data_IF_513577240057
#
_entry.id   IF_513577240057
#
_cell.length_a   1.000
_cell.length_b   1.000
_cell.length_c   1.000
_cell.angle_alpha   90.00
_cell.angle_beta   90.00
_cell.angle_gamma   90.00
#
_symmetry.space_group_name_H-M   'P 1'
#
loop_
_entity.id
_entity.type
_entity.pdbx_description
1 polymer ?
#
# COMPACT_ATOMS: atom_id res chain seq x y z
N UNK A 1 -14.48 25.37 2.59
CA UNK A 1 -13.48 25.39 2.52
C UNK A 1 -12.91 23.97 2.90
N UNK A 2 -11.95 23.61 1.44
CA UNK A 2 -11.41 22.55 1.88
C UNK A 2 -9.95 22.05 2.51
N UNK A 3 -10.14 21.51 3.54
CA UNK A 3 -8.95 21.65 4.32
C UNK A 3 -7.47 21.30 3.42
N UNK A 4 -6.83 22.45 3.51
CA UNK A 4 -5.43 22.18 3.53
C UNK A 4 -4.71 21.00 3.48
N UNK A 5 -5.33 20.06 2.70
CA UNK A 5 -4.24 18.22 3.42
C UNK A 5 -3.03 18.44 2.83
N UNK A 6 -1.99 19.28 3.49
CA UNK A 6 -1.16 18.65 3.22
C UNK A 6 -0.61 17.86 3.96
N UNK A 7 -0.05 16.83 2.73
CA UNK A 7 0.25 15.14 2.63
C UNK A 7 1.86 15.37 3.64
N UNK A 8 1.35 14.13 4.63
CA UNK A 8 2.72 14.47 5.58
C UNK A 8 3.67 13.64 4.76
N UNK A 9 4.71 13.38 5.11
CA UNK A 9 5.68 12.62 5.07
C UNK A 9 5.49 10.90 5.18
N UNK A 10 5.00 10.65 6.64
CA UNK A 10 4.74 9.64 6.74
C UNK A 10 3.43 8.98 6.06
N UNK A 11 2.48 9.68 5.51
CA UNK A 11 1.52 9.48 4.96
C UNK A 11 1.97 9.16 3.48
N UNK A 12 3.26 9.76 2.97
CA UNK A 12 3.85 9.08 1.41
C UNK A 12 4.50 7.93 2.15
N UNK A 13 5.26 7.52 2.95
CA UNK A 13 6.32 6.53 3.26
C UNK A 13 5.35 5.26 3.03
N UNK A 14 4.19 5.11 3.77
CA UNK A 14 2.95 3.99 3.96
C UNK A 14 2.80 3.41 2.18
N UNK A 15 2.69 4.58 1.30
CA UNK A 15 2.68 3.70 0.06
C UNK A 15 4.32 3.06 -0.87
N UNK A 16 5.11 3.43 -0.08
CA UNK A 16 6.77 3.55 -0.75
C UNK A 16 7.02 2.28 -0.29
N UNK A 17 7.26 2.32 0.79
CA UNK A 17 7.72 0.95 1.83
C UNK A 17 7.19 -0.21 1.65
N UNK A 18 7.46 -1.42 1.47
CA UNK A 18 7.40 -2.95 1.23
C UNK A 18 7.02 -3.30 3.54
N UNK A 19 6.15 -4.54 2.50
CA UNK A 19 6.35 -4.95 4.15
C UNK A 19 7.39 -6.02 4.09
N UNK A 20 8.17 -6.58 3.43
CA UNK A 20 9.50 -7.09 3.44
C UNK A 20 10.28 -5.96 4.15
N UNK A 21 10.37 -4.72 3.66
CA UNK A 21 11.56 -3.29 4.04
C UNK A 21 11.52 -3.50 5.87
N UNK A 22 10.06 -4.15 6.39
CA UNK A 22 9.84 -3.67 7.86
C UNK A 22 9.81 -4.72 8.65
N UNK A 23 9.28 -6.25 7.95
CA UNK A 23 9.36 -7.29 8.77
C UNK A 23 9.97 -8.26 9.20
N UNK A 24 10.13 -8.72 10.40
CA UNK A 24 11.09 -9.66 11.06
C UNK A 24 11.02 -10.86 9.86
N UNK A 25 11.58 -11.26 9.37
CA UNK A 25 12.40 -12.42 8.51
C UNK A 25 13.13 -13.88 9.16
N UNK A 26 13.45 -13.53 10.45
CA UNK A 26 13.56 -14.73 11.30
C UNK A 26 12.62 -15.10 12.38
N UNK A 27 11.51 -15.97 11.90
CA UNK A 27 10.42 -16.14 12.48
C UNK A 27 10.83 -17.73 13.09
N UNK A 28 10.45 -17.79 14.80
CA UNK A 28 10.69 -19.58 14.72
C UNK A 28 9.03 -19.57 14.32
N UNK A 29 8.80 -21.00 13.78
CA UNK A 29 8.38 -21.87 13.16
C UNK A 29 7.74 -22.97 14.38
N UNK A 30 6.93 -23.49 13.93
CA UNK A 30 7.07 -24.98 14.61
C UNK A 30 6.32 -25.91 13.55
N UNK A 31 6.16 -27.50 13.64
CA UNK A 31 5.73 -28.04 12.77
C UNK A 31 4.11 -28.79 13.07
N UNK A 32 3.92 -28.88 11.79
CA UNK A 32 2.48 -29.49 12.30
C UNK A 32 2.17 -31.04 13.16
N UNK A 33 3.45 -31.84 13.47
CA UNK A 33 3.05 -32.92 13.77
C UNK A 33 4.21 -32.49 15.51
N UNK A 34 4.55 -31.77 15.39
CA UNK A 34 5.04 -31.15 17.25
C UNK A 34 3.92 -31.52 17.75
N UNK A 35 3.72 -32.07 19.01
CA UNK A 35 3.17 -32.11 20.00
C UNK A 35 2.56 -30.78 20.96
N UNK A 36 0.76 -30.88 21.24
CA UNK A 36 0.47 -29.88 22.16
C UNK A 36 1.04 -29.37 23.42
N UNK A 37 1.67 -30.78 24.49
CA UNK A 37 2.76 -30.55 25.37
C UNK A 37 3.74 -29.93 25.31
N UNK A 38 4.64 -29.74 23.92
CA UNK A 38 5.44 -29.24 24.04
C UNK A 38 5.57 -27.77 23.42
N UNK A 39 4.29 -27.26 23.35
CA UNK A 39 4.18 -25.47 22.64
C UNK A 39 4.34 -24.70 23.74
N UNK A 40 4.17 -25.19 24.93
CA UNK A 40 4.21 -24.29 26.13
C UNK A 40 5.44 -23.74 26.37
N UNK A 41 6.87 -24.59 25.90
CA UNK A 41 8.16 -24.42 26.59
C UNK A 41 8.80 -24.09 24.80
N UNK A 42 8.12 -24.81 23.82
CA UNK A 42 8.88 -23.44 22.82
C UNK A 42 8.29 -21.48 22.78
N UNK A 43 7.33 -21.76 23.26
CA UNK A 43 6.75 -20.43 23.07
C UNK A 43 7.44 -19.92 24.60
N UNK A 44 7.49 -19.99 25.59
CA UNK A 44 8.52 -19.64 26.50
C UNK A 44 10.03 -19.34 26.55
N UNK A 45 10.23 -20.33 25.75
CA UNK A 45 11.97 -20.27 25.44
C UNK A 45 12.21 -19.14 24.73
N UNK A 46 11.73 -19.30 23.55
CA UNK A 46 11.50 -18.19 22.47
C UNK A 46 11.20 -17.06 22.68
N UNK A 47 10.50 -16.66 23.98
CA UNK A 47 9.48 -15.20 24.47
C UNK A 47 8.53 -14.97 23.53
N UNK A 48 7.53 -15.89 22.97
CA UNK A 48 6.49 -15.73 21.93
C UNK A 48 5.57 -15.95 22.04
N UNK A 49 4.35 -15.31 22.25
CA UNK A 49 2.96 -15.95 22.21
C UNK A 49 1.92 -16.52 21.26
N UNK A 50 3.00 -16.74 19.90
CA UNK A 50 2.36 -17.69 19.13
C UNK A 50 3.67 -17.79 17.90
N UNK A 51 3.23 -18.41 17.02
CA UNK A 51 4.36 -19.34 15.96
C UNK A 51 3.49 -19.44 14.59
N UNK A 52 3.93 -19.15 13.85
CA UNK A 52 3.03 -19.95 12.51
C UNK A 52 3.60 -21.60 12.65
N UNK A 53 2.67 -22.16 11.70
CA UNK A 53 2.81 -23.92 11.45
C UNK A 53 3.39 -23.77 10.49
N UNK A 54 4.41 -24.61 10.46
CA UNK A 54 5.03 -24.27 8.31
C UNK A 54 5.22 -26.10 8.26
N UNK A 55 4.87 -26.59 7.02
CA UNK A 55 5.10 -27.99 6.47
C UNK A 55 6.21 -27.53 5.84
N UNK A 56 7.29 -28.13 5.32
CA UNK A 56 8.35 -28.46 4.11
C UNK A 56 8.12 -27.34 3.54
N UNK A 57 9.10 -26.25 4.65
CA UNK A 57 8.50 -24.37 4.25
C UNK A 57 7.18 -23.68 3.35
N UNK A 58 6.32 -24.27 3.61
CA UNK A 58 4.82 -24.16 3.42
C UNK A 58 4.28 -23.73 4.69
N UNK A 59 3.25 -22.41 4.80
CA UNK A 59 2.77 -22.26 5.99
C UNK A 59 1.21 -22.98 5.66
N UNK A 60 1.29 -23.99 6.76
CA UNK A 60 0.27 -24.89 7.43
C UNK A 60 -0.67 -24.35 8.39
N UNK A 61 -0.69 -23.06 9.12
CA UNK A 61 -1.13 -22.55 10.64
C UNK A 61 -0.52 -21.67 11.20
N UNK A 62 -1.23 -21.04 12.31
CA UNK A 62 -0.83 -20.06 13.43
C UNK A 62 -1.54 -20.96 14.52
N UNK A 63 -0.66 -21.14 15.15
CA UNK A 63 -1.01 -21.83 16.83
C UNK A 63 -0.40 -20.46 17.81
N UNK A 64 -1.59 -20.19 18.97
CA UNK A 64 -1.18 -19.31 19.74
C UNK A 64 -1.57 -19.71 21.30
N UNK A 65 -0.79 -18.65 22.15
CA UNK A 65 -0.73 -19.18 23.70
C UNK A 65 -2.07 -19.41 23.90
N UNK A 66 -3.04 -18.80 23.18
CA UNK A 66 -4.81 -19.12 23.47
C UNK A 66 -5.14 -20.05 23.12
N UNK A 67 -4.56 -20.78 22.09
CA UNK A 67 -4.78 -22.13 21.54
C UNK A 67 -4.79 -22.92 22.21
N UNK A 68 -3.15 -22.82 23.46
CA UNK A 68 -2.61 -23.44 23.97
C UNK A 68 -3.52 -23.51 25.46
N UNK A 69 -3.93 -22.54 25.58
CA UNK A 69 -5.19 -22.41 27.05
C UNK A 69 -6.25 -22.97 26.92
N UNK A 70 -6.69 -22.60 25.72
CA UNK A 70 -8.03 -23.98 25.44
C UNK A 70 -7.68 -25.12 25.38
N UNK A 71 -6.68 -25.71 24.79
CA UNK A 71 -6.52 -27.37 25.29
C UNK A 71 -6.27 -27.57 26.55
N UNK A 72 -5.60 -26.91 26.88
CA UNK A 72 -5.57 -27.27 28.46
C UNK A 72 -6.77 -27.41 29.17
N UNK A 73 -7.54 -26.25 28.95
CA UNK A 73 -8.62 -25.87 29.97
C UNK A 73 -9.48 -27.18 29.09
N UNK A 74 -9.55 -27.98 28.30
CA UNK A 74 -10.71 -28.88 27.58
C UNK A 74 -10.25 -30.15 28.16
N UNK A 75 -9.20 -30.36 29.05
CA UNK A 75 -8.49 -31.79 29.80
C UNK A 75 -8.96 -32.96 28.55
N UNK A 76 -8.18 -32.53 27.74
CA UNK A 76 -7.79 -33.14 26.26
C UNK A 76 -6.33 -33.75 26.36
N UNK A 77 -6.55 -35.11 25.76
CA UNK A 77 -4.84 -35.90 25.62
C UNK A 77 -3.83 -35.43 24.63
N UNK A 78 -3.23 -35.47 24.67
CA UNK A 78 -1.77 -34.74 23.88
C UNK A 78 -2.12 -35.54 22.24
N UNK A 79 -2.26 -33.89 21.77
CA UNK A 79 -2.47 -34.32 19.98
C UNK A 79 -1.57 -33.28 19.59
N UNK A 80 -1.44 -33.78 17.84
CA UNK A 80 -0.32 -32.90 17.11
C UNK A 80 -1.42 -30.99 17.37
N UNK A 81 -0.45 -30.13 17.15
CA UNK A 81 -0.72 -28.82 16.79
C UNK A 81 -1.56 -28.91 15.30
N UNK A 82 -1.38 -29.32 14.65
CA UNK A 82 -2.13 -29.49 12.85
C UNK A 82 -3.44 -29.85 13.49
N UNK A 83 -4.09 -30.37 14.77
CA UNK A 83 -5.46 -30.52 15.06
C UNK A 83 -6.09 -29.25 15.82
N UNK A 84 -5.08 -28.42 16.43
CA UNK A 84 -5.84 -27.19 17.24
C UNK A 84 -4.81 -25.84 16.18
N UNK A 85 -4.29 -25.99 15.42
CA UNK A 85 -3.68 -25.05 14.46
C UNK A 85 -5.24 -24.36 14.00
N UNK A 86 -4.93 -23.07 13.73
CA UNK A 86 -5.41 -22.02 12.78
C UNK A 86 -5.36 -22.14 11.38
N UNK A 87 -6.04 -23.00 10.86
CA UNK A 87 -5.67 -23.27 9.17
C UNK A 87 -6.21 -22.08 8.01
N UNK A 88 -7.40 -21.15 7.91
CA UNK A 88 -7.26 -19.99 7.49
C UNK A 88 -6.58 -18.99 8.10
N UNK A 89 -5.54 -18.74 7.54
CA UNK A 89 -4.29 -17.57 8.29
C UNK A 89 -4.75 -16.38 7.51
N UNK A 90 -5.14 -15.25 7.95
CA UNK A 90 -4.72 -14.04 7.43
C UNK A 90 -3.65 -13.59 6.98
N UNK A 91 -2.89 -13.60 6.16
CA UNK A 91 -1.90 -13.14 5.72
C UNK A 91 -1.09 -12.26 4.58
N UNK A 92 -0.34 -11.09 4.78
CA UNK A 92 0.09 -10.14 3.60
C UNK A 92 0.91 -10.81 3.05
N UNK A 93 1.26 -10.27 2.11
CA UNK A 93 2.05 -10.13 0.85
C UNK A 93 3.94 -9.25 0.96
N UNK A 94 5.06 -10.31 1.14
CA UNK A 94 6.04 -9.27 1.33
C UNK A 94 6.61 -8.55 0.43
N UNK A 95 5.97 -8.17 -0.90
CA UNK A 95 6.08 -7.48 -2.15
C UNK A 95 4.97 -6.06 -1.76
N UNK A 96 4.21 -6.44 -0.94
CA UNK A 96 2.95 -5.49 -1.19
C UNK A 96 3.06 -4.17 -0.30
N UNK A 97 2.59 -2.61 -0.84
CA UNK A 97 3.13 -1.62 0.65
C UNK A 97 2.36 -1.60 1.44
N UNK A 98 3.26 -1.39 2.58
CA UNK A 98 2.84 -0.71 3.93
C UNK A 98 1.45 -0.31 4.55
N UNK A 99 0.90 0.40 3.27
CA UNK A 99 -0.59 0.50 3.93
C UNK A 99 -1.54 -0.53 4.29
N UNK A 100 -1.67 -1.70 3.31
CA UNK A 100 -2.26 -2.51 3.20
C UNK A 100 -1.78 -3.64 4.70
N UNK A 101 -0.78 -3.75 5.10
CA UNK A 101 -0.52 -4.32 7.17
C UNK A 101 -1.31 -3.25 7.41
N UNK A 102 -1.17 -1.65 7.32
CA UNK A 102 -1.91 -1.10 8.48
C UNK A 102 -3.59 -1.14 8.35
N UNK A 103 -4.23 -1.20 7.10
CA UNK A 103 -5.17 -1.30 6.65
C UNK A 103 -5.43 -2.85 7.53
N UNK A 104 -4.98 -3.79 7.24
CA UNK A 104 -5.34 -5.61 7.79
C UNK A 104 -5.04 -5.14 9.65
N UNK A 105 -4.11 -4.70 9.78
CA UNK A 105 -4.08 -4.31 11.23
C UNK A 105 -5.31 -3.78 11.65
N UNK A 106 -5.75 -2.97 11.36
CA UNK A 106 -7.12 -1.69 12.07
C UNK A 106 -7.94 -2.82 11.86
N UNK A 107 -8.24 -3.39 10.19
CA UNK A 107 -9.41 -4.59 9.94
C UNK A 107 -9.74 -5.69 11.44
N UNK A 108 -8.72 -5.93 10.97
CA UNK A 108 -8.56 -7.72 11.58
C UNK A 108 -8.50 -7.12 13.48
N UNK A 109 -8.21 -6.33 13.80
CA UNK A 109 -7.59 -5.77 15.43
C UNK A 109 -6.40 -7.01 15.89
N UNK A 110 -5.57 -7.58 14.92
CA UNK A 110 -4.85 -8.48 15.48
C UNK A 110 -3.16 -8.02 15.41
N UNK A 111 -2.91 -8.69 16.50
CA UNK A 111 -1.63 -7.93 17.19
C UNK A 111 -0.05 -8.45 15.93
N UNK A 112 -0.09 -9.38 15.00
CA UNK A 112 0.51 -9.69 14.07
C UNK A 112 0.18 -10.30 12.72
N UNK A 113 0.62 -10.47 11.33
CA UNK A 113 0.40 -10.48 10.69
C UNK A 113 1.48 -11.71 10.05
N UNK A 114 1.13 -12.68 9.59
CA UNK A 114 2.32 -13.64 8.79
C UNK A 114 2.12 -13.16 7.41
N UNK A 115 3.88 -13.01 7.40
CA UNK A 115 4.30 -12.81 5.48
C UNK A 115 4.65 -13.59 5.23
N UNK A 116 4.25 -13.83 3.78
CA UNK A 116 4.40 -15.21 2.66
C UNK A 116 4.27 -14.27 1.51
N UNK A 117 5.22 -15.00 0.59
CA UNK A 117 5.12 -14.97 -0.84
C UNK A 117 4.23 -15.36 -1.16
N UNK A 118 4.33 -13.95 -2.70
CA UNK A 118 2.75 -14.38 -3.24
C UNK A 118 3.15 -15.65 -4.51
N UNK A 119 4.14 -15.85 -4.73
CA UNK A 119 4.87 -16.83 -5.74
C UNK A 119 4.31 -18.12 -5.47
N UNK A 120 4.86 -18.78 -4.44
CA UNK A 120 5.13 -20.18 -3.79
C UNK A 120 4.37 -20.46 -2.15
N UNK A 121 3.64 -19.36 -1.78
CA UNK A 121 3.37 -19.09 -0.34
C UNK A 121 4.41 -19.58 1.02
N UNK A 122 5.24 -19.48 0.46
CA UNK A 122 6.41 -19.79 1.97
C UNK A 122 6.19 -18.58 2.40
N UNK A 123 6.68 -19.08 3.90
CA UNK A 123 6.87 -17.90 4.68
C UNK A 123 8.33 -17.48 4.48
N UNK A 124 8.09 -15.24 5.29
CA UNK A 124 8.82 -14.69 4.38
C UNK A 124 9.16 -13.95 6.05
N UNK A 125 8.00 -14.02 6.79
CA UNK A 125 8.50 -13.10 8.21
C UNK A 125 6.87 -13.13 8.86
N UNK A 126 6.77 -12.20 9.81
CA UNK A 126 6.14 -12.26 10.42
C UNK A 126 6.31 -10.06 10.21
N UNK A 127 4.81 -8.98 10.41
CA UNK A 127 4.79 -8.50 10.90
C UNK A 127 4.09 -7.83 12.43
N UNK A 128 4.15 -6.99 12.86
CA UNK A 128 3.98 -6.45 13.96
C UNK A 128 3.82 -4.47 13.93
N UNK A 129 2.39 -4.34 14.81
CA UNK A 129 2.57 -2.60 14.92
C UNK A 129 3.63 -2.09 15.27
N UNK A 130 4.60 -2.93 16.04
CA UNK A 130 5.94 -2.46 16.12
C UNK A 130 6.93 -2.35 15.48
N UNK A 131 7.01 -3.07 14.82
CA UNK A 131 7.65 -3.17 13.51
C UNK A 131 7.75 -1.95 12.25
N UNK A 132 6.21 -1.45 12.01
CA UNK A 132 6.11 -0.76 11.03
C UNK A 132 6.39 0.44 11.96
N UNK A 133 6.14 0.83 13.25
CA UNK A 133 6.56 2.36 13.55
C UNK A 133 8.18 2.32 13.33
N UNK A 134 8.91 1.22 13.96
CA UNK A 134 10.49 1.22 13.63
C UNK A 134 10.70 1.59 12.08
N UNK A 135 9.73 0.55 11.13
CA UNK A 135 10.71 1.11 9.76
C UNK A 135 10.76 2.27 9.38
N UNK A 136 9.25 2.90 9.76
CA UNK A 136 8.81 3.95 9.52
C UNK A 136 9.89 5.17 10.02
N UNK A 137 10.38 5.28 11.03
CA UNK A 137 11.37 5.67 12.26
C UNK A 137 12.72 5.70 11.04
N UNK A 138 12.88 4.98 10.69
CA UNK A 138 14.07 4.79 10.33
C UNK A 138 14.11 4.82 8.74
N UNK A 139 12.94 4.87 8.16
CA UNK A 139 12.89 5.54 6.69
C UNK A 139 12.86 7.12 6.97
N UNK A 140 12.30 7.76 7.85
CA UNK A 140 12.21 9.41 7.82
C UNK A 140 13.47 9.79 8.39
N UNK A 141 14.36 8.91 9.16
CA UNK A 141 15.80 9.46 9.77
C UNK A 141 16.86 9.35 8.11
N UNK A 142 16.88 8.80 7.28
CA UNK A 142 17.55 8.12 6.06
C UNK A 142 17.21 9.16 5.10
N UNK A 143 15.76 9.84 5.16
CA UNK A 143 15.20 10.56 4.14
C UNK A 143 15.73 11.99 4.37
N UNK A 144 15.68 12.06 5.86
CA UNK A 144 15.75 13.87 6.26
C UNK A 144 17.82 13.94 5.96
N UNK A 145 18.14 12.62 6.34
CA UNK A 145 19.65 13.06 5.93
C UNK A 145 20.09 13.18 4.54
N UNK A 146 19.25 12.70 3.43
CA UNK A 146 19.05 13.18 1.51
C UNK A 146 18.69 14.27 1.65
N UNK A 147 17.88 14.91 2.48
CA UNK A 147 17.06 16.05 2.09
C UNK A 147 17.98 16.91 2.24
N UNK A 148 19.18 17.13 3.31
CA UNK A 148 20.13 18.40 3.75
C UNK A 148 21.34 17.80 2.26
N UNK A 149 21.53 16.74 1.77
CA UNK A 149 22.27 17.24 0.35
C UNK A 149 21.75 17.33 -0.98
N UNK A 150 20.94 17.48 -1.05
CA UNK A 150 19.71 17.64 -2.49
C UNK A 150 19.70 18.67 -2.59
N UNK A 151 19.53 19.66 -1.89
CA UNK A 151 18.93 21.03 -2.08
C UNK A 151 19.64 21.87 -3.16
N UNK A 152 20.56 21.63 -3.38
CA UNK A 152 21.11 22.28 -4.58
C UNK A 152 20.46 22.49 -5.97
N UNK A 153 20.25 21.49 -6.55
CA UNK A 153 19.67 21.22 -7.69
C UNK A 153 18.62 20.77 -8.87
N UNK A 154 17.69 21.57 -8.20
CA UNK A 154 16.07 21.24 -8.69
C UNK A 154 15.27 22.66 -9.06
N UNK A 155 15.97 23.31 -9.64
CA UNK A 155 15.47 24.95 -10.92
C UNK A 155 15.17 24.97 -11.75
N UNK A 156 16.32 23.67 -12.70
CA UNK A 156 16.15 24.21 -13.67
C UNK A 156 15.92 23.76 -15.24
N UNK A 157 14.81 22.80 -14.63
CA UNK A 157 14.74 21.97 -16.29
C UNK A 157 13.59 22.83 -17.49
N UNK A 158 12.57 23.52 -16.09
CA UNK A 158 11.83 24.52 -17.40
C UNK A 158 12.39 25.87 -17.43
N UNK A 159 13.55 26.53 -17.17
CA UNK A 159 13.84 28.12 -17.43
C UNK A 159 14.56 28.00 -18.61
N UNK A 160 15.02 26.54 -19.18
CA UNK A 160 15.98 26.50 -20.12
C UNK A 160 15.58 26.29 -21.55
N UNK A 161 14.26 25.93 -21.44
CA UNK A 161 13.30 25.81 -22.46
C UNK A 161 12.53 26.91 -23.11
N UNK A 162 12.93 27.55 -24.05
CA UNK A 162 11.91 28.59 -24.76
C UNK A 162 10.92 28.10 -25.68
N UNK A 163 9.87 28.15 -25.23
CA UNK A 163 8.42 27.75 -26.20
C UNK A 163 7.38 28.65 -25.66
N UNK A 164 6.10 29.14 -26.75
CA UNK A 164 5.25 29.74 -26.35
C UNK A 164 4.07 28.72 -25.27
N UNK A 165 4.36 27.41 -25.39
CA UNK A 165 4.07 26.35 -24.25
C UNK A 165 4.74 25.23 -24.23
N UNK A 166 5.26 24.71 -22.67
CA UNK A 166 5.98 23.17 -22.58
C UNK A 166 4.92 22.42 -21.94
N UNK A 167 5.21 21.32 -22.60
CA UNK A 167 4.16 20.20 -21.94
C UNK A 167 4.58 18.85 -21.77
N UNK A 168 5.28 18.45 -20.64
CA UNK A 168 5.85 16.93 -20.60
C UNK A 168 4.68 16.04 -20.84
N UNK A 169 4.93 15.13 -21.76
CA UNK A 169 3.59 13.44 -21.29
C UNK A 169 4.45 12.43 -21.05
N UNK A 170 3.54 11.90 -20.00
CA UNK A 170 3.93 10.70 -19.69
C UNK A 170 2.59 9.78 -19.75
N UNK A 171 3.25 8.20 -20.67
CA UNK A 171 2.16 7.40 -20.49
C UNK A 171 2.85 5.86 -20.02
N UNK A 172 1.96 4.94 -19.09
CA UNK A 172 2.16 4.04 -18.16
C UNK A 172 0.89 2.83 -18.56
N UNK A 173 0.81 2.00 -19.15
CA UNK A 173 0.38 0.96 -19.73
C UNK A 173 -0.20 -0.11 -17.85
N UNK A 174 -1.70 -0.09 -17.56
CA UNK A 174 -1.81 -0.87 -16.42
C UNK A 174 -2.43 -2.23 -17.06
N UNK A 175 -2.04 -3.33 -16.63
CA UNK A 175 -2.41 -4.74 -17.07
C UNK A 175 -3.47 -4.72 -15.21
N UNK A 176 -5.02 -4.96 -15.63
CA UNK A 176 -5.57 -5.84 -15.15
C UNK A 176 -5.35 -7.12 -14.27
N UNK A 177 -5.69 -7.01 -13.50
CA UNK A 177 -4.95 -8.10 -11.81
C UNK A 177 -3.97 -8.30 -11.64
N UNK A 178 -2.96 -7.82 -12.05
CA UNK A 178 -1.55 -7.81 -11.71
C UNK A 178 -0.72 -6.62 -11.05
N UNK A 179 -1.35 -7.22 -10.06
CA UNK A 179 -0.94 -7.34 -8.53
C UNK A 179 0.98 -7.36 -8.34
N UNK A 180 1.52 -7.96 -9.01
CA UNK A 180 2.61 -7.65 -9.10
C UNK A 180 3.58 -6.31 -9.31
N UNK A 181 2.59 -5.98 -10.36
CA UNK A 181 3.36 -4.62 -10.71
C UNK A 181 2.75 -3.60 -10.04
N UNK A 182 1.72 -3.52 -9.48
CA UNK A 182 0.95 -2.69 -8.37
C UNK A 182 2.04 -1.54 -7.99
N UNK A 183 1.78 -0.42 -8.14
CA UNK A 183 2.24 0.84 -7.97
C UNK A 183 3.63 1.38 -8.52
N UNK A 184 3.72 0.22 -9.36
CA UNK A 184 5.14 0.94 -10.36
C UNK A 184 4.86 2.04 -10.45
N UNK A 185 3.79 2.40 -11.53
CA UNK A 185 3.82 3.66 -12.28
C UNK A 185 3.50 5.11 -11.61
N UNK A 186 3.38 4.84 -10.22
CA UNK A 186 3.43 5.73 -9.32
C UNK A 186 4.68 5.41 -8.82
N UNK A 187 5.48 5.08 -8.71
CA UNK A 187 6.81 4.94 -8.31
C UNK A 187 7.77 5.42 -9.13
N UNK A 188 7.67 5.29 -10.50
CA UNK A 188 8.40 5.93 -11.79
C UNK A 188 7.62 7.08 -11.97
N UNK A 189 6.62 7.60 -11.81
CA UNK A 189 6.16 9.19 -11.86
C UNK A 189 6.97 9.83 -10.87
N UNK A 190 6.85 9.62 -9.65
CA UNK A 190 7.69 10.07 -8.33
C UNK A 190 8.66 10.23 -8.47
N UNK A 191 9.76 9.59 -8.90
CA UNK A 191 10.90 9.77 -9.51
C UNK A 191 11.45 10.76 -10.30
N UNK A 192 10.23 10.52 -11.72
CA UNK A 192 10.94 11.48 -12.79
C UNK A 192 10.43 12.71 -12.53
N UNK A 193 9.31 13.14 -11.42
CA UNK A 193 9.03 14.02 -11.08
C UNK A 193 9.94 14.93 -9.82
N UNK A 194 10.90 14.14 -9.44
CA UNK A 194 11.52 14.68 -8.16
C UNK A 194 13.24 14.95 -9.46
N UNK A 195 13.61 14.26 -10.06
CA UNK A 195 14.19 14.44 -11.33
C UNK A 195 14.52 15.99 -12.01
N UNK A 196 12.18 16.30 -12.14
CA UNK A 196 12.72 17.63 -12.90
C UNK A 196 12.33 18.55 -12.13
N UNK A 197 12.65 17.96 -10.13
CA UNK A 197 12.61 19.27 -9.59
C UNK A 197 11.36 20.09 -9.11
N UNK A 198 10.22 19.35 -9.23
CA UNK A 198 9.74 19.62 -8.63
C UNK A 198 9.39 19.78 -7.38
N UNK A 199 8.42 20.95 -6.50
CA UNK A 199 8.15 20.39 -5.07
C UNK A 199 7.83 19.21 -4.00
N UNK A 200 8.39 18.72 -3.65
CA UNK A 200 8.10 17.48 -2.27
C UNK A 200 5.94 17.46 -2.17
N UNK A 201 5.94 18.52 -1.86
CA UNK A 201 4.28 18.18 -1.93
C UNK A 201 3.52 18.25 -2.77
N UNK A 202 3.79 18.82 -3.88
CA UNK A 202 3.16 17.88 -5.45
C UNK A 202 3.58 16.80 -5.63
N UNK A 203 4.73 16.48 -5.77
CA UNK A 203 5.23 15.04 -5.72
C UNK A 203 4.55 13.60 -4.97
N UNK A 204 4.46 14.38 -4.05
CA UNK A 204 3.74 13.53 -2.73
C UNK A 204 2.31 13.08 -3.14
N UNK A 205 1.39 14.22 -3.53
CA UNK A 205 0.37 14.67 -4.02
C UNK A 205 -0.32 13.81 -5.36
N UNK A 206 0.64 13.54 -6.31
CA UNK A 206 0.77 12.88 -7.46
C UNK A 206 1.09 11.59 -7.40
N UNK A 207 2.10 11.25 -6.61
CA UNK A 207 2.14 9.81 -6.35
C UNK A 207 1.22 9.03 -5.82
N UNK A 208 0.54 9.63 -4.14
CA UNK A 208 0.01 8.55 -3.57
C UNK A 208 -1.72 8.69 -4.75
N UNK A 209 -2.34 10.03 -5.96
CA UNK A 209 -3.55 9.63 -6.01
C UNK A 209 -3.02 9.00 -7.43
N UNK A 210 -2.07 8.93 -7.77
CA UNK A 210 -1.82 7.92 -8.97
C UNK A 210 -1.76 6.42 -9.10
N UNK A 211 -1.00 6.19 -7.66
CA UNK A 211 -1.10 4.87 -6.72
C UNK A 211 -2.80 4.18 -6.69
N UNK A 212 -3.63 4.74 -6.23
CA UNK A 212 -4.67 4.78 -6.27
C UNK A 212 -5.87 4.63 -7.43
N UNK A 213 -5.44 5.03 -8.03
CA UNK A 213 -5.79 5.29 -9.13
C UNK A 213 -5.55 3.81 -10.06
N UNK A 214 -3.90 3.49 -10.13
CA UNK A 214 -3.77 2.69 -10.73
C UNK A 214 -3.85 1.17 -9.97
N UNK A 215 -4.61 1.21 -8.55
CA UNK A 215 -5.02 0.12 -7.67
C UNK A 215 -6.50 0.06 -8.11
N UNK A 216 -7.37 1.07 -8.37
CA UNK A 216 -8.64 0.85 -9.09
C UNK A 216 -8.93 0.11 -10.55
N UNK A 217 -7.73 0.31 -11.45
CA UNK A 217 -7.60 -0.06 -12.53
C UNK A 217 -7.20 -1.88 -12.26
N UNK A 218 -6.55 -2.10 -11.90
CA UNK A 218 -5.49 -3.31 -11.94
C UNK A 218 -7.37 -4.04 -10.86
N UNK A 219 -8.05 -3.42 -9.88
CA UNK A 219 -8.91 -4.33 -9.28
C UNK A 219 -10.19 -4.65 -9.95
N UNK A 220 -10.66 -3.23 -10.82
CA UNK A 220 -11.92 -3.38 -11.48
C UNK A 220 -12.19 -3.41 -12.67
N UNK A 221 -10.76 -3.29 -13.61
CA UNK A 221 -11.23 -3.46 -14.89
C UNK A 221 -9.70 -4.55 -15.83
N UNK A 222 -10.10 -4.60 -16.84
CA UNK A 222 -8.79 -5.71 -17.75
C UNK A 222 -7.39 -4.92 -17.84
N UNK A 223 -7.79 -3.61 -17.82
CA UNK A 223 -6.11 -2.80 -17.54
C UNK A 223 -6.47 -1.40 -18.44
N UNK A 224 -6.18 -0.71 -18.58
CA UNK A 224 -5.41 0.99 -18.97
C UNK A 224 -5.02 1.19 -18.60
N UNK A 225 -4.65 2.37 -19.45
CA UNK A 225 -3.77 3.46 -19.44
C UNK A 225 -3.35 4.84 -18.11
N UNK A 226 -2.61 5.21 -17.60
CA UNK A 226 -2.48 5.92 -16.85
C UNK A 226 -1.88 7.27 -17.67
N UNK A 227 -2.11 8.79 -18.46
CA UNK A 227 -1.61 9.46 -18.84
C UNK A 227 -1.48 10.74 -18.41
N UNK A 228 0.22 11.08 -18.43
CA UNK A 228 0.28 12.42 -16.67
C UNK A 228 0.69 13.48 -17.98
N UNK A 229 0.30 14.60 -18.38
CA UNK A 229 0.39 15.95 -18.51
C UNK A 229 1.32 17.00 -17.40
N UNK A 230 2.25 16.88 -17.62
CA UNK A 230 3.08 18.11 -16.56
C UNK A 230 3.43 19.47 -17.45
N UNK A 231 3.05 20.30 -16.94
CA UNK A 231 2.81 21.84 -17.27
C UNK A 231 3.51 22.53 -16.37
N UNK A 232 3.79 23.82 -16.08
CA UNK A 232 4.35 24.79 -14.87
C UNK A 232 3.92 24.57 -14.23
N UNK A 233 2.21 24.86 -14.34
CA UNK A 233 1.50 25.55 -13.04
C UNK A 233 0.54 24.06 -12.49
N UNK A 234 0.29 22.96 -13.52
CA UNK A 234 -0.35 22.02 -13.36
C UNK A 234 0.22 21.07 -13.60
N UNK A 235 -0.25 19.76 -13.38
CA UNK A 235 -0.21 18.27 -13.44
C UNK A 235 -1.50 17.84 -13.36
N UNK A 236 -2.05 17.31 -14.82
CA UNK A 236 -3.08 16.24 -14.91
C UNK A 236 -2.66 15.23 -15.28
N UNK A 237 -2.98 14.10 -14.31
CA UNK A 237 -3.14 12.59 -14.28
C UNK A 237 -4.49 12.35 -14.90
N UNK A 238 -4.68 11.52 -16.20
CA UNK A 238 -5.81 10.96 -16.63
C UNK A 238 -5.85 9.58 -16.98
N UNK A 239 -6.82 8.77 -15.96
CA UNK A 239 -7.30 7.40 -15.95
C UNK A 239 -7.46 6.80 -17.10
N UNK A 240 -7.62 6.01 -18.24
CA UNK A 240 -9.02 5.52 -18.81
C UNK A 240 -8.70 4.08 -18.53
N UNK A 241 -9.86 3.42 -18.36
CA UNK A 241 -9.71 1.73 -18.23
C UNK A 241 -10.23 1.42 -18.81
N UNK A 242 -10.46 -0.26 -19.37
CA UNK A 242 -11.28 -0.48 -20.02
C UNK A 242 -11.87 -1.99 -18.83
N UNK A 243 -13.26 -1.55 -18.56
CA UNK A 243 -13.72 -2.24 -17.52
C UNK A 243 -15.47 -1.92 -17.76
N UNK A 244 -15.75 -2.81 -16.61
CA UNK A 244 -17.47 -2.86 -16.62
C UNK A 244 -18.14 -1.41 -16.32
N UNK A 245 -17.25 -0.62 -15.93
CA UNK A 245 -17.77 0.95 -15.66
C UNK A 245 -18.89 0.72 -13.81
N UNK A 246 -18.84 2.11 -13.46
CA UNK A 246 -19.30 2.16 -12.23
C UNK A 246 -20.52 2.81 -12.46
N UNK A 247 -21.68 1.95 -11.90
CA UNK A 247 -22.86 1.97 -12.05
C UNK A 247 -23.90 3.45 -11.21
N UNK A 248 -22.81 3.44 -9.99
CA UNK A 248 -23.54 5.00 -9.46
C UNK A 248 -22.13 5.60 -8.86
N UNK A 249 -21.61 6.55 -9.77
CA UNK A 249 -20.73 7.42 -9.47
C UNK A 249 -20.44 7.78 -8.19
N UNK A 250 -21.30 8.79 -7.88
CA UNK A 250 -21.82 9.46 -6.65
C UNK A 250 -21.75 8.76 -5.20
N UNK A 251 -22.30 7.50 -5.24
CA UNK A 251 -22.27 6.77 -4.57
C UNK A 251 -20.78 5.90 -4.13
N UNK A 252 -19.88 5.66 -5.43
CA UNK A 252 -18.66 4.94 -5.59
C UNK A 252 -17.48 6.16 -4.80
N UNK A 253 -18.11 7.96 -4.25
CA UNK A 253 -17.36 8.31 -4.25
C UNK A 253 -17.61 8.66 -2.91
N UNK A 254 -18.01 8.08 -1.70
CA UNK A 254 -18.40 7.95 -0.73
C UNK A 254 -17.79 7.03 0.40
N UNK A 255 -16.87 7.92 0.82
CA UNK A 255 -16.10 7.29 2.48
C UNK A 255 -16.99 5.50 2.38
N UNK A 256 -15.59 4.82 2.49
CA UNK A 256 -16.25 3.40 3.02
C UNK A 256 -17.03 2.55 1.99
N UNK A 257 -17.48 3.25 0.65
CA UNK A 257 -18.16 2.32 -0.13
C UNK A 257 -17.28 1.75 -1.12
N UNK A 258 -17.08 0.43 -1.44
CA UNK A 258 -16.09 -0.24 -1.96
C UNK A 258 -17.42 -2.03 -2.82
N UNK A 259 -16.92 -1.92 -4.15
CA UNK A 259 -17.47 -3.25 -4.50
C UNK A 259 -16.62 -3.78 -4.98
N UNK A 260 -15.32 -4.00 -4.23
CA UNK A 260 -14.62 -5.49 -4.52
C UNK A 260 -14.93 -6.33 -3.89
N UNK A 261 -14.60 -7.75 -4.76
CA UNK A 261 -14.88 -9.04 -4.85
C UNK A 261 -13.94 -9.33 -3.27
N UNK A 262 -14.99 -9.99 -2.77
CA UNK A 262 -13.98 -10.35 -1.10
C UNK A 262 -12.60 -11.04 -1.41
N UNK A 263 -12.57 -11.42 -2.35
CA UNK A 263 -10.78 -11.92 -2.80
C UNK A 263 -10.26 -10.73 -2.61
N UNK A 264 -10.52 -10.17 -3.16
CA UNK A 264 -9.95 -8.17 -3.18
C UNK A 264 -9.51 -7.45 -1.74
N UNK A 265 -10.98 -8.17 -1.22
CA UNK A 265 -11.24 -7.22 0.43
C UNK A 265 -9.95 -7.79 1.28
N UNK A 266 -9.66 -9.66 1.15
CA UNK A 266 -9.19 -10.48 1.59
C UNK A 266 -7.52 -9.47 1.74
N UNK A 267 -7.35 -9.55 0.45
CA UNK A 267 -6.12 -8.57 -0.01
C UNK A 267 -5.89 -7.32 1.09
N UNK A 268 -6.38 -7.12 1.37
CA UNK A 268 -6.50 -5.43 2.34
C UNK A 268 -7.18 -4.60 1.44
N UNK A 269 -6.76 -4.38 0.39
CA UNK A 269 -7.74 -3.68 -0.60
C UNK A 269 -9.33 -3.55 -0.37
N UNK A 270 -9.87 -2.50 -0.96
CA UNK A 270 -11.46 -2.31 -1.65
C UNK A 270 -12.33 -2.08 0.05
N UNK A 271 -11.45 -1.17 1.08
CA UNK A 271 -11.74 -0.48 1.89
C UNK A 271 -12.46 0.96 1.68
N UNK A 272 -12.90 1.11 -0.03
CA UNK A 272 -13.56 1.94 0.05
C UNK A 272 -12.81 3.57 -0.12
N UNK A 273 -11.83 3.59 0.40
CA UNK A 273 -10.85 4.66 0.70
C UNK A 273 -10.35 5.14 -0.65
N UNK A 274 -9.79 4.30 -1.81
CA UNK A 274 -8.94 5.21 -3.01
C UNK A 274 -9.39 6.07 -3.42
N UNK A 275 -11.10 6.12 -4.01
CA UNK A 275 -11.27 7.64 -4.57
C UNK A 275 -11.78 8.73 -3.76
N UNK A 276 -11.52 8.30 -2.38
CA UNK A 276 -11.32 9.54 -1.19
C UNK A 276 -10.29 10.25 -1.39
N UNK A 277 -9.11 8.96 -0.87
CA UNK A 277 -7.91 9.58 -0.82
C UNK A 277 -7.20 10.29 -2.36
N UNK A 278 -7.76 10.00 -3.24
CA UNK A 278 -7.15 10.45 -4.53
C UNK A 278 -7.98 12.11 -4.90
N UNK A 279 -9.33 12.04 -4.14
CA UNK A 279 -9.94 13.62 -4.00
C UNK A 279 -9.08 14.45 -2.82
N UNK A 280 -8.74 14.10 -1.59
CA UNK A 280 -7.70 14.54 -0.91
C UNK A 280 -6.25 14.94 -1.36
N UNK A 281 -5.99 14.08 -2.02
CA UNK A 281 -4.36 14.75 -2.92
C UNK A 281 -5.05 15.40 -4.37
N UNK A 282 -6.33 16.12 -4.87
CA UNK A 282 -6.46 16.75 -6.14
C UNK A 282 -6.76 18.27 -5.58
N UNK A 283 -6.47 19.02 -6.43
CA UNK A 283 -7.60 20.57 -6.63
C UNK A 283 -8.50 20.14 -7.30
N UNK A 284 -8.53 19.69 -8.42
CA UNK A 284 -9.99 19.00 -8.79
C UNK A 284 -10.17 17.67 -9.08
N UNK A 285 -10.96 17.11 -9.42
CA UNK A 285 -11.46 15.78 -9.67
C UNK A 285 -12.43 15.51 -10.49
N UNK A 286 -12.44 14.44 -11.68
CA UNK A 286 -13.78 14.54 -12.45
C UNK A 286 -13.27 13.16 -12.76
N UNK A 287 -14.73 12.48 -12.75
CA UNK A 287 -14.86 11.17 -12.71
C UNK A 287 -15.91 10.55 -13.82
N UNK A 288 -15.87 10.22 -14.72
CA UNK A 288 -17.03 9.85 -15.52
C UNK A 288 -16.60 7.95 -15.72
N UNK A 289 -17.66 7.30 -15.81
CA UNK A 289 -18.15 5.96 -15.86
C UNK A 289 -19.64 5.69 -16.97
N UNK A 290 -19.24 4.89 -17.48
CA UNK A 290 -19.76 4.35 -18.30
C UNK A 290 -20.28 2.96 -18.54
N UNK A 291 -21.38 2.04 -18.30
CA UNK A 291 -21.28 0.81 -18.00
C UNK A 291 -21.10 0.43 -19.38
N UNK A 292 -20.30 -0.72 -19.08
CA UNK A 292 -19.78 -1.92 -20.57
C UNK A 292 -18.76 -1.17 -21.23
N UNK A 293 -18.16 0.49 -20.63
CA UNK A 293 -17.25 0.94 -21.57
C UNK A 293 -16.03 1.69 -20.63
N UNK A 294 -16.12 1.63 -19.89
CA UNK A 294 -14.89 1.64 -18.80
C UNK A 294 -15.52 2.68 -17.73
N UNK A 295 -13.98 3.67 -17.26
CA UNK A 295 -14.05 4.85 -16.32
C UNK A 295 -12.52 5.67 -16.84
N UNK A 296 -13.49 7.01 -16.92
CA UNK A 296 -12.69 8.06 -17.27
C UNK A 296 -12.13 8.78 -16.01
N UNK A 297 -10.97 9.14 -15.64
CA UNK A 297 -10.97 9.79 -14.54
C UNK A 297 -9.68 10.78 -14.61
N UNK A 298 -10.02 11.89 -14.25
CA UNK A 298 -9.02 13.55 -14.63
C UNK A 298 -8.91 13.87 -12.88
N UNK A 299 -7.66 14.06 -12.91
CA UNK A 299 -7.00 14.43 -11.24
C UNK A 299 -6.28 15.90 -11.76
N UNK A 300 -6.88 16.94 -11.44
CA UNK A 300 -5.57 18.31 -11.51
C UNK A 300 -4.90 18.19 -9.95
N UNK A 301 -3.59 18.92 -10.14
CA UNK A 301 -2.81 19.10 -9.07
C UNK A 301 -1.49 20.16 -9.81
N UNK A 302 -2.14 21.48 -8.93
CA UNK A 302 -1.90 23.00 -9.29
C UNK A 302 -0.07 22.89 -8.36
N UNK A 303 0.80 23.32 -9.36
CA UNK A 303 2.31 23.51 -8.93
C UNK A 303 2.34 25.03 -8.30
N UNK A 304 1.69 24.76 -7.17
CA UNK A 304 2.17 26.41 -6.00
C UNK A 304 3.35 26.70 -6.56
N UNK A 305 3.74 28.04 -7.53
CA UNK A 305 5.00 28.79 -7.19
C UNK A 305 5.36 28.70 -5.73
N UNK A 306 6.68 28.19 -5.42
CA UNK A 306 7.28 28.30 -3.95
C UNK A 306 8.18 29.12 -4.00
N UNK A 307 7.33 30.79 -4.19
CA UNK A 307 7.93 31.67 -3.35
C UNK A 307 6.85 32.64 -3.28
N UNK A 308 6.10 33.25 -1.65
CA UNK A 308 6.03 34.19 -1.31
C UNK A 308 6.66 34.46 -0.19
N UNK A 309 7.77 35.29 -0.77
CA UNK A 309 8.98 36.06 0.24
C UNK A 309 7.83 36.56 1.25
N UNK A 310 8.54 36.17 2.20
CA UNK A 310 8.17 36.57 3.63
C UNK A 310 8.40 37.90 3.67
N UNK A 311 7.91 39.38 3.25
CA UNK A 311 8.29 40.75 3.21
C UNK A 311 7.29 41.55 3.52
N UNK A 312 7.23 41.44 4.77
CA UNK A 312 7.10 42.68 5.50
C UNK A 312 6.84 42.36 7.19
#
# INVERSE_FOLDING_TARGET
MKSDSRISKVQELVYEIRVRDVMEDNVVTVSPQTPMSQLQDILREKRISGAPVVDKDKLAGIISLDDFIRWLAGRQDDCPISEKMTRDVKTLYADEPLIHAVNKFEKHGFGRFVVIDRQDKRLRGIITKGDIIEGLLKKLEIDYHKEETQSERIQRFFEDIYADRIALFFQYEVAGKDFKRAGESSSRLKATLGRLGLHPQVIRRVAIATYEAEMNVIIYADGGKIRVRVEPHEILVKVEDRGPGIPDVEKALQPGYSTAPDWVRELGFGAGMGLNNISNCADRMNLRSTLGKGTHLSIHIFVEDGVKSETN
#
